data_IF_120605130810
#
_entry.id   IF_120605130810
#
_cell.length_a   1.000
_cell.length_b   1.000
_cell.length_c   1.000
_cell.angle_alpha   90.00
_cell.angle_beta   90.00
_cell.angle_gamma   90.00
#
_symmetry.space_group_name_H-M   'P 1'
#
loop_
_entity.id
_entity.type
_entity.pdbx_description
1 polymer ?
#
# COMPACT_ATOMS: atom_id res chain seq x y z
N UNK A 1 -4.39 0.22 31.46
CA UNK A 1 -3.19 0.60 32.15
C UNK A 1 -3.24 2.01 32.22
N UNK A 2 -3.19 2.48 33.47
CA UNK A 2 -3.77 3.84 33.93
C UNK A 2 -2.77 5.19 33.03
N UNK A 3 -3.34 5.78 32.73
CA UNK A 3 -3.12 7.34 32.04
C UNK A 3 -3.03 7.68 33.33
N UNK A 4 -1.18 8.28 33.34
CA UNK A 4 -1.41 9.19 34.12
C UNK A 4 -1.66 10.25 34.37
N UNK A 5 -2.42 10.16 35.72
CA UNK A 5 -3.28 11.40 36.57
C UNK A 5 -2.61 12.90 36.10
N UNK A 6 -0.70 12.91 36.60
CA UNK A 6 -0.40 14.25 36.47
C UNK A 6 -0.31 14.98 35.54
N UNK A 7 -0.37 14.12 34.30
CA UNK A 7 -0.52 15.29 33.09
C UNK A 7 -1.88 15.72 32.19
N UNK A 8 -2.81 14.58 32.85
CA UNK A 8 -4.20 14.52 32.53
C UNK A 8 -4.72 16.23 33.09
N UNK A 9 -3.68 16.35 34.69
CA UNK A 9 -4.19 17.47 35.38
C UNK A 9 -3.34 18.47 34.75
N UNK A 10 -2.55 18.36 34.06
CA UNK A 10 -1.15 19.29 33.55
C UNK A 10 -2.44 20.18 32.37
N UNK A 11 -3.14 19.52 31.46
CA UNK A 11 -4.04 19.18 30.71
C UNK A 11 -4.87 20.18 30.67
N UNK A 12 -5.95 19.69 32.06
CA UNK A 12 -6.72 20.20 32.22
C UNK A 12 -6.60 21.55 33.30
N UNK A 13 -5.34 21.71 33.84
CA UNK A 13 -5.19 22.88 34.16
C UNK A 13 -5.40 24.05 33.06
N UNK A 14 -4.87 23.66 32.09
CA UNK A 14 -4.23 24.58 31.08
C UNK A 14 -5.90 25.08 30.41
N UNK A 15 -6.76 23.48 30.32
CA UNK A 15 -7.88 24.04 29.49
C UNK A 15 -8.94 24.96 30.71
N UNK A 16 -8.98 24.96 32.14
CA UNK A 16 -9.24 25.41 33.24
C UNK A 16 -8.83 27.04 33.09
N UNK A 17 -7.29 27.05 33.29
CA UNK A 17 -6.93 28.53 32.56
C UNK A 17 -7.41 29.09 31.66
N UNK A 18 -7.39 28.65 30.65
CA UNK A 18 -7.81 29.28 29.04
C UNK A 18 -9.33 29.24 29.01
N UNK A 19 -10.26 28.87 29.86
CA UNK A 19 -11.47 28.85 29.94
C UNK A 19 -11.97 30.38 29.80
N UNK A 20 -12.74 30.77 28.58
CA UNK A 20 -13.46 31.88 28.29
C UNK A 20 -12.64 32.42 27.47
N UNK A 21 -11.03 32.25 26.68
CA UNK A 21 -10.44 32.17 25.63
C UNK A 21 -11.24 31.38 24.06
N UNK A 22 -11.26 32.43 23.19
CA UNK A 22 -11.64 31.53 21.86
C UNK A 22 -9.98 30.58 21.85
N UNK A 23 -10.47 29.14 21.81
CA UNK A 23 -9.80 28.13 21.67
C UNK A 23 -8.69 28.21 20.37
N UNK A 24 -7.07 28.87 20.81
CA UNK A 24 -6.35 28.31 19.64
C UNK A 24 -6.01 27.27 19.17
N UNK A 25 -6.39 27.26 17.67
CA UNK A 25 -6.41 25.51 16.73
C UNK A 25 -5.10 25.35 17.29
N UNK A 26 -4.79 24.25 18.06
CA UNK A 26 -3.50 23.62 17.54
C UNK A 26 -3.14 22.92 16.37
N UNK A 27 -2.07 23.55 15.95
CA UNK A 27 -1.81 22.71 14.53
C UNK A 27 -0.48 21.86 15.00
N UNK A 28 -0.09 21.74 16.31
CA UNK A 28 0.78 21.00 16.96
C UNK A 28 -0.31 20.07 18.14
N UNK A 29 0.62 19.17 17.85
CA UNK A 29 0.56 18.18 19.32
C UNK A 29 1.17 17.32 20.02
N UNK A 30 1.01 16.78 20.95
CA UNK A 30 1.82 16.32 22.57
C UNK A 30 1.51 14.94 22.00
N UNK A 31 2.40 13.98 22.39
CA UNK A 31 2.34 12.34 22.19
C UNK A 31 1.94 12.33 23.61
N UNK A 32 0.63 11.45 23.59
CA UNK A 32 0.14 11.04 25.18
C UNK A 32 0.68 9.69 25.71
N UNK A 33 0.86 9.11 24.72
CA UNK A 33 1.03 7.37 24.57
C UNK A 33 2.21 7.03 23.60
N UNK A 34 3.13 6.11 23.28
CA UNK A 34 3.54 5.57 22.11
C UNK A 34 3.62 4.09 22.75
N UNK A 35 3.48 2.97 21.87
CA UNK A 35 3.58 1.67 21.77
C UNK A 35 3.43 0.86 20.77
N UNK A 36 4.19 -0.56 20.37
CA UNK A 36 3.40 -1.20 19.22
C UNK A 36 3.59 -0.47 18.41
N UNK A 37 4.30 0.85 17.42
CA UNK A 37 4.16 1.96 16.35
C UNK A 37 2.92 2.42 16.58
N UNK A 38 2.13 2.90 17.18
CA UNK A 38 1.19 3.71 17.35
C UNK A 38 1.34 4.92 18.48
N UNK A 39 1.28 5.94 18.08
CA UNK A 39 1.13 6.81 19.17
C UNK A 39 -0.28 7.75 19.38
N UNK A 40 -1.04 8.03 20.49
CA UNK A 40 -1.95 9.00 21.06
C UNK A 40 -1.61 10.43 20.63
N UNK A 41 -1.74 11.11 20.32
CA UNK A 41 -1.46 12.87 20.74
C UNK A 41 -2.62 13.56 20.45
N UNK A 42 -1.98 14.24 21.74
CA UNK A 42 -3.19 15.25 21.96
C UNK A 42 -3.44 16.93 21.01
N UNK A 43 -4.42 17.73 20.70
CA UNK A 43 -4.08 18.57 20.21
C UNK A 43 -4.21 18.32 18.41
N UNK A 44 -3.64 18.92 17.50
CA UNK A 44 -3.86 18.53 15.98
C UNK A 44 -5.18 18.61 15.84
N UNK A 45 -5.91 19.86 16.08
CA UNK A 45 -7.41 20.07 15.74
C UNK A 45 -8.12 20.21 14.47
N UNK A 46 -7.05 20.73 13.44
CA UNK A 46 -7.52 20.71 12.05
C UNK A 46 -7.08 19.40 11.31
N UNK A 47 -6.46 18.00 12.10
CA UNK A 47 -5.81 17.29 11.37
C UNK A 47 -6.67 16.29 10.37
N UNK A 48 -6.63 16.07 9.84
CA UNK A 48 -7.42 15.22 8.46
C UNK A 48 -7.21 13.69 8.57
N UNK A 49 -8.42 13.19 8.27
CA UNK A 49 -8.11 11.57 8.14
C UNK A 49 -7.01 11.25 7.21
N UNK A 50 -6.06 10.52 7.08
CA UNK A 50 -5.19 10.21 6.19
C UNK A 50 -3.82 11.52 6.23
N UNK A 51 -4.05 12.20 7.01
CA UNK A 51 -2.54 13.15 7.12
C UNK A 51 -1.49 13.30 7.38
N UNK A 52 -0.09 12.97 6.84
CA UNK A 52 1.04 12.92 7.22
C UNK A 52 1.27 13.79 8.42
N UNK A 53 1.89 13.43 9.61
CA UNK A 53 2.73 13.98 10.28
C UNK A 53 3.90 13.49 10.76
N UNK A 54 4.89 14.26 11.85
CA UNK A 54 5.81 14.22 11.90
C UNK A 54 6.08 14.06 12.87
N UNK A 55 7.15 13.40 13.55
CA UNK A 55 7.40 13.47 15.12
C UNK A 55 8.60 14.31 15.52
N UNK A 56 9.00 14.81 16.06
CA UNK A 56 10.46 16.11 16.68
C UNK A 56 11.62 15.26 16.00
N UNK A 57 11.60 13.81 16.04
CA UNK A 57 12.57 12.77 15.63
C UNK A 57 12.87 12.88 14.50
N UNK A 58 11.87 13.55 13.11
CA UNK A 58 11.75 13.10 11.87
C UNK A 58 11.23 12.19 11.54
N UNK A 59 10.40 11.38 12.10
CA UNK A 59 9.83 10.07 12.13
C UNK A 59 8.03 10.27 11.07
N UNK A 60 8.15 9.70 10.52
CA UNK A 60 6.58 10.13 10.18
C UNK A 60 5.81 8.94 10.51
N UNK A 61 4.30 9.30 10.24
CA UNK A 61 3.18 8.94 10.44
C UNK A 61 2.07 9.08 10.10
N UNK A 62 0.72 8.36 10.01
CA UNK A 62 -0.56 8.52 9.62
C UNK A 62 -1.19 9.21 10.55
N UNK A 63 -1.99 10.03 10.82
CA UNK A 63 -3.62 10.42 11.52
C UNK A 63 -4.66 9.41 10.69
N UNK A 64 -5.05 8.26 11.47
CA UNK A 64 -5.76 6.88 11.41
C UNK A 64 -7.47 7.34 12.09
N UNK A 65 -7.13 7.47 13.51
CA UNK A 65 -8.52 7.74 14.02
C UNK A 65 -8.65 9.52 14.85
N UNK A 66 -9.44 9.72 14.22
CA UNK A 66 -9.60 11.31 14.82
C UNK A 66 -10.76 10.93 16.56
N UNK A 67 -10.23 11.05 17.57
CA UNK A 67 -10.57 11.10 18.45
C UNK A 67 -11.52 12.12 19.27
N UNK A 68 -12.72 12.43 19.93
CA UNK A 68 -12.34 13.77 20.47
C UNK A 68 -12.12 14.81 21.14
N UNK A 69 -10.56 13.89 22.08
CA UNK A 69 -9.67 14.53 22.73
C UNK A 69 -8.44 14.17 22.14
N UNK A 70 -8.03 13.23 21.67
CA UNK A 70 -6.53 12.99 20.61
C UNK A 70 -6.87 12.15 19.47
N UNK A 71 -5.92 12.18 18.57
CA UNK A 71 -5.93 11.78 17.80
C UNK A 71 -4.83 10.29 17.32
N UNK A 72 -5.55 9.19 16.99
CA UNK A 72 -4.86 8.58 16.67
C UNK A 72 -3.48 7.81 15.56
N UNK A 73 -1.87 8.23 16.00
CA UNK A 73 -1.35 8.26 14.96
C UNK A 73 -0.66 6.74 14.58
N UNK A 74 -0.50 6.13 13.36
CA UNK A 74 0.07 5.11 13.28
C UNK A 74 1.83 5.71 12.75
N UNK A 75 2.78 4.90 13.28
CA UNK A 75 3.80 5.19 13.14
C UNK A 75 4.67 4.37 11.93
N UNK A 76 5.25 5.01 10.44
CA UNK A 76 6.18 4.16 10.00
C UNK A 76 7.60 4.00 9.73
N UNK A 77 8.03 4.07 10.66
CA UNK A 77 9.40 4.17 11.16
C UNK A 77 9.33 3.57 12.61
N UNK A 78 11.00 3.32 13.59
CA UNK A 78 11.45 3.09 14.55
C UNK A 78 10.36 4.22 15.82
N UNK A 79 9.65 3.66 16.77
CA UNK A 79 8.89 3.78 17.57
C UNK A 79 9.49 4.12 19.00
N UNK A 80 10.89 3.36 19.18
CA UNK A 80 11.70 3.61 20.25
C UNK A 80 12.40 4.42 20.74
N UNK A 81 12.11 5.27 19.59
CA UNK A 81 12.91 7.15 20.09
C UNK A 81 11.57 8.35 20.45
N UNK A 82 9.95 8.14 20.02
CA UNK A 82 9.29 8.90 20.46
C UNK A 82 9.24 8.05 22.24
N UNK A 83 8.88 9.48 22.58
CA UNK A 83 8.42 9.89 24.40
C UNK A 83 7.08 10.50 24.35
N UNK A 84 6.36 10.35 25.54
CA UNK A 84 5.45 10.55 25.92
C UNK A 84 6.19 12.19 26.09
N UNK A 85 4.97 13.82 25.66
CA UNK A 85 5.27 15.18 25.90
C UNK A 85 6.03 15.32 24.60
N UNK A 86 6.23 14.40 23.75
CA UNK A 86 7.32 14.88 22.38
C UNK A 86 5.85 15.81 21.51
N UNK A 87 6.61 16.82 20.75
CA UNK A 87 5.67 17.40 19.79
C UNK A 87 5.51 16.74 18.35
N UNK A 88 4.26 16.89 18.07
CA UNK A 88 4.21 16.10 16.76
C UNK A 88 3.72 17.92 15.94
N UNK A 89 3.85 17.34 14.55
CA UNK A 89 3.56 18.51 13.68
C UNK A 89 2.89 17.55 12.78
N UNK A 90 1.66 18.60 11.89
CA UNK A 90 1.09 18.18 10.87
C UNK A 90 1.62 18.49 9.78
N UNK A 91 1.64 17.89 8.73
CA UNK A 91 2.34 17.84 7.37
C UNK A 91 1.50 18.79 6.26
N UNK A 92 0.15 19.17 6.80
CA UNK A 92 -1.00 19.57 5.61
C UNK A 92 -1.29 18.68 4.50
N UNK A 93 -1.08 17.45 4.40
CA UNK A 93 -0.62 16.70 2.99
C UNK A 93 -1.31 15.32 3.63
N UNK A 94 -2.04 15.08 3.29
CA UNK A 94 -2.46 13.25 2.68
C UNK A 94 -1.31 12.66 1.99
N UNK A 95 -1.31 11.39 2.83
CA UNK A 95 -0.63 10.68 2.61
C UNK A 95 -0.28 10.30 0.59
N UNK A 96 0.75 11.29 0.00
CA UNK A 96 0.91 10.73 -1.16
C UNK A 96 2.47 10.16 -1.31
N UNK A 97 2.99 9.59 -2.52
CA UNK A 97 3.85 9.23 -2.84
C UNK A 97 4.64 9.47 -4.23
N UNK A 98 5.77 9.35 -4.28
CA UNK A 98 6.85 9.88 -5.48
C UNK A 98 6.20 9.17 -6.86
N UNK A 99 5.29 8.85 -7.78
CA UNK A 99 5.20 8.49 -9.21
C UNK A 99 5.90 8.82 -10.31
N UNK A 100 6.30 8.08 -11.64
CA UNK A 100 6.54 8.18 -12.53
C UNK A 100 7.64 7.11 -13.22
N UNK A 101 8.28 7.33 -14.59
CA UNK A 101 9.41 6.87 -15.17
C UNK A 101 10.36 6.56 -14.30
N UNK A 102 10.66 7.39 -13.44
CA UNK A 102 12.47 7.71 -12.75
C UNK A 102 12.35 6.45 -11.56
N UNK A 103 10.93 6.21 -11.50
CA UNK A 103 10.81 4.79 -10.82
C UNK A 103 11.05 3.18 -11.15
N UNK A 104 11.24 3.85 -12.62
CA UNK A 104 11.53 2.08 -13.39
C UNK A 104 13.16 1.76 -12.83
N UNK A 105 13.39 0.21 -12.44
CA UNK A 105 14.76 0.07 -12.10
C UNK A 105 14.83 -0.14 -10.20
N UNK A 106 14.12 0.63 -9.32
CA UNK A 106 14.52 1.34 -8.47
C UNK A 106 13.68 -0.05 -7.51
N UNK A 107 14.07 0.09 -6.33
CA UNK A 107 13.37 -0.70 -5.10
C UNK A 107 13.28 0.74 -4.45
N UNK A 108 11.90 0.64 -3.67
CA UNK A 108 11.35 1.61 -2.66
C UNK A 108 10.98 1.01 -1.67
N UNK A 109 10.62 1.70 -0.51
CA UNK A 109 9.70 1.44 0.63
C UNK A 109 8.33 1.79 0.19
N UNK A 110 7.56 1.30 1.49
CA UNK A 110 5.85 1.52 1.57
C UNK A 110 5.80 3.27 1.33
N UNK A 111 6.63 3.88 1.48
CA UNK A 111 6.24 5.66 1.57
C UNK A 111 7.15 5.68 0.39
N UNK A 112 8.01 5.12 -0.59
CA UNK A 112 8.54 5.59 -2.03
C UNK A 112 9.76 6.36 -2.18
N UNK A 113 10.30 5.99 -0.71
CA UNK A 113 12.39 6.37 -0.77
C UNK A 113 12.83 5.01 -1.31
N UNK A 114 13.69 5.12 -1.71
CA UNK A 114 14.33 4.50 -2.40
C UNK A 114 15.70 3.80 -0.95
N UNK A 115 15.28 2.15 -1.25
CA UNK A 115 16.32 1.52 -0.70
C UNK A 115 17.34 0.56 -1.02
N UNK A 116 17.13 0.69 -2.37
CA UNK A 116 18.46 0.06 -3.47
C UNK A 116 19.81 0.44 -3.41
N UNK A 117 19.80 1.94 -2.50
CA UNK A 117 21.44 2.03 -2.66
C UNK A 117 21.80 2.72 -3.78
N UNK A 118 20.72 2.95 -4.95
CA UNK A 118 21.04 3.67 -6.31
C UNK A 118 21.30 5.08 -6.13
N UNK A 119 20.99 5.60 -5.15
CA UNK A 119 21.35 7.48 -4.55
C UNK A 119 19.26 8.08 -4.53
N UNK A 120 19.23 8.94 -4.65
CA UNK A 120 17.91 9.43 -4.62
C UNK A 120 17.05 8.94 -5.94
N UNK A 121 15.81 9.37 -6.00
CA UNK A 121 15.13 8.84 -7.14
C UNK A 121 14.41 10.47 -7.38
N UNK A 122 14.68 11.12 -8.95
CA UNK A 122 14.58 12.56 -9.37
C UNK A 122 13.41 12.74 -9.61
N UNK A 123 12.06 12.47 -9.30
CA UNK A 123 10.81 12.64 -9.61
C UNK A 123 10.38 13.80 -8.99
N UNK A 124 9.80 14.39 -9.67
CA UNK A 124 8.49 15.76 -9.61
C UNK A 124 7.51 15.78 -9.13
N UNK A 125 6.85 14.65 -9.77
CA UNK A 125 5.31 13.98 -9.47
C UNK A 125 5.46 13.22 -8.45
N UNK A 126 4.10 13.53 -7.58
CA UNK A 126 3.62 12.60 -6.67
C UNK A 126 2.21 12.26 -6.75
N UNK A 127 1.65 11.71 -6.40
CA UNK A 127 0.19 11.08 -6.35
C UNK A 127 -0.02 10.23 -5.07
N UNK A 128 -1.43 10.66 -4.34
CA UNK A 128 -2.09 10.54 -2.97
C UNK A 128 -1.93 8.63 -3.07
N UNK A 129 -1.79 8.59 -2.45
CA UNK A 129 -2.01 6.53 -2.08
C UNK A 129 -2.92 6.09 -2.30
N UNK A 130 -4.20 7.36 -1.40
CA UNK A 130 -6.00 6.59 -1.48
C UNK A 130 -6.64 7.43 -2.49
N UNK A 131 -6.94 7.40 -3.51
CA UNK A 131 -7.98 8.07 -4.75
C UNK A 131 -8.86 6.99 -4.66
N UNK A 132 -9.85 7.71 -5.04
CA UNK A 132 -11.00 6.97 -5.42
C UNK A 132 -10.84 6.08 -7.19
N UNK A 133 -11.21 4.49 -6.49
CA UNK A 133 -11.25 3.85 -8.13
C UNK A 133 -12.12 4.88 -9.41
N UNK A 134 -11.55 4.27 -10.43
CA UNK A 134 -12.23 5.04 -12.01
C UNK A 134 -13.75 4.61 -11.64
N UNK A 135 -14.89 5.29 -11.95
CA UNK A 135 -16.01 4.54 -12.12
C UNK A 135 -16.65 3.40 -13.11
N UNK A 136 -17.90 3.65 -13.47
CA UNK A 136 -18.24 2.41 -14.59
C UNK A 136 -18.00 2.77 -15.75
N UNK A 137 -18.33 4.17 -15.82
CA UNK A 137 -18.15 4.95 -17.40
C UNK A 137 -16.87 5.31 -18.03
N UNK A 138 -16.23 5.68 -16.92
CA UNK A 138 -14.38 6.13 -18.09
C UNK A 138 -13.94 4.97 -18.33
N UNK A 139 -14.38 3.13 -17.26
CA UNK A 139 -14.10 2.03 -18.16
C UNK A 139 -14.15 1.56 -19.85
N UNK A 140 -13.59 0.71 -20.35
CA UNK A 140 -14.11 -0.16 -21.01
C UNK A 140 -13.52 -1.48 -21.11
N UNK A 141 -14.59 -2.39 -21.95
CA UNK A 141 -14.40 -3.83 -21.59
C UNK A 141 -12.74 -4.36 -21.99
N UNK A 142 -12.16 -5.60 -21.24
CA UNK A 142 -11.17 -6.23 -21.48
C UNK A 142 -11.17 -7.12 -22.63
N UNK A 143 -10.13 -6.59 -23.73
CA UNK A 143 -10.25 -6.99 -24.98
C UNK A 143 -8.40 -7.50 -25.23
N UNK A 144 -7.55 -6.78 -24.60
CA UNK A 144 -6.27 -7.26 -25.64
C UNK A 144 -5.62 -8.00 -24.06
N UNK A 145 -4.87 -8.75 -23.94
CA UNK A 145 -4.06 -9.74 -23.62
C UNK A 145 -2.82 -9.61 -22.75
N UNK A 146 -2.78 -10.48 -21.70
CA UNK A 146 -1.45 -10.20 -20.94
C UNK A 146 -0.50 -11.22 -20.86
N UNK A 147 0.41 -11.59 -21.78
CA UNK A 147 1.07 -12.73 -21.97
C UNK A 147 1.61 -12.96 -20.94
N UNK A 148 1.22 -14.23 -20.06
CA UNK A 148 2.01 -14.48 -19.12
C UNK A 148 3.42 -15.28 -18.99
N UNK A 149 3.48 -16.05 -20.38
CA UNK A 149 4.42 -16.69 -20.95
C UNK A 149 4.11 -18.53 -20.23
N UNK A 150 3.09 -18.03 -19.79
CA UNK A 150 2.66 -19.91 -19.19
C UNK A 150 1.88 -20.54 -20.02
N UNK A 151 1.86 -21.62 -20.67
CA UNK A 151 1.02 -22.25 -21.49
C UNK A 151 -0.06 -22.96 -20.59
N UNK A 152 -0.34 -22.80 -19.31
CA UNK A 152 -1.36 -23.44 -18.34
C UNK A 152 -2.03 -22.01 -18.37
N UNK A 153 -1.50 -20.88 -18.14
CA UNK A 153 -2.52 -19.42 -17.59
C UNK A 153 -2.89 -19.39 -18.85
N UNK A 154 -1.97 -18.61 -20.44
CA UNK A 154 -2.32 -18.38 -21.17
C UNK A 154 -3.04 -18.95 -22.37
N UNK A 155 -3.37 -20.62 -22.14
CA UNK A 155 -4.78 -21.58 -23.00
C UNK A 155 -6.00 -21.62 -22.04
N UNK A 156 -5.74 -21.82 -20.85
CA UNK A 156 -6.91 -22.06 -19.92
C UNK A 156 -8.01 -21.10 -19.31
N UNK A 157 -6.67 -19.96 -18.67
CA UNK A 157 -7.04 -19.11 -18.00
C UNK A 157 -5.92 -17.50 -18.08
N UNK A 158 -6.79 -17.36 -19.34
CA UNK A 158 -6.11 -16.38 -19.87
C UNK A 158 -6.60 -14.88 -19.10
N UNK A 159 -5.01 -14.39 -18.96
CA UNK A 159 -5.19 -12.70 -18.26
C UNK A 159 -5.53 -11.41 -19.34
N UNK A 160 -6.24 -10.44 -19.26
CA UNK A 160 -6.28 -9.32 -19.69
C UNK A 160 -5.54 -8.38 -19.38
N UNK A 161 -5.72 -6.99 -20.17
CA UNK A 161 -5.06 -5.61 -20.05
C UNK A 161 -6.53 -5.11 -18.90
N UNK A 162 -6.52 -4.84 -17.59
CA UNK A 162 -7.22 -4.03 -17.22
C UNK A 162 -7.83 -5.15 -16.07
N UNK A 163 -7.52 -6.68 -16.07
CA UNK A 163 -7.61 -7.79 -15.35
C UNK A 163 -7.55 -7.71 -14.11
N UNK A 164 -8.41 -8.22 -13.02
CA UNK A 164 -7.41 -8.95 -12.17
C UNK A 164 -7.60 -10.30 -11.62
N UNK A 165 -6.66 -10.68 -11.77
CA UNK A 165 -6.50 -12.40 -11.65
C UNK A 165 -6.08 -12.67 -10.29
N UNK A 166 -6.69 -13.74 -9.69
CA UNK A 166 -6.05 -14.10 -8.17
C UNK A 166 -5.23 -15.28 -8.43
N UNK A 167 -4.27 -14.90 -7.64
CA UNK A 167 -3.16 -16.19 -7.59
C UNK A 167 -3.36 -17.00 -6.17
N UNK A 168 -3.80 -17.96 -5.99
CA UNK A 168 -4.39 -18.06 -4.57
C UNK A 168 -3.49 -20.10 -4.51
N UNK A 169 -3.26 -19.97 -3.28
CA UNK A 169 -2.59 -21.14 -2.68
C UNK A 169 -1.68 -21.62 -1.59
N UNK A 170 -1.33 -22.60 -1.29
CA UNK A 170 -0.41 -23.42 -0.09
C UNK A 170 1.10 -22.47 0.00
N UNK A 171 1.64 -22.31 0.80
CA UNK A 171 2.94 -22.20 0.74
C UNK A 171 3.83 -23.16 -0.12
N UNK A 172 4.75 -22.37 -0.78
CA UNK A 172 5.45 -23.20 -1.77
C UNK A 172 5.00 -24.01 -2.79
N UNK A 173 3.78 -22.87 -2.98
CA UNK A 173 2.86 -24.08 -4.40
C UNK A 173 4.02 -23.16 -5.52
N UNK A 174 4.36 -22.52 -5.83
CA UNK A 174 4.72 -21.39 -6.69
C UNK A 174 4.06 -19.86 -7.13
N UNK A 175 3.36 -19.71 -6.83
CA UNK A 175 2.78 -18.26 -6.52
C UNK A 175 3.40 -17.20 -7.14
N UNK A 176 4.83 -17.01 -6.29
CA UNK A 176 5.68 -15.77 -6.69
C UNK A 176 6.21 -16.35 -7.95
N UNK A 177 6.36 -17.03 -8.35
CA UNK A 177 7.55 -17.69 -10.00
C UNK A 177 6.43 -17.32 -10.98
N UNK A 178 5.00 -17.58 -10.24
CA UNK A 178 4.14 -17.09 -11.82
C UNK A 178 4.06 -15.21 -12.32
N UNK A 179 4.31 -14.98 -10.94
CA UNK A 179 4.01 -13.62 -11.65
C UNK A 179 5.61 -13.14 -11.54
N UNK A 180 6.34 -13.43 -11.34
CA UNK A 180 8.16 -12.91 -11.97
C UNK A 180 8.74 -13.57 -13.41
N UNK A 181 7.87 -14.83 -13.62
CA UNK A 181 7.95 -15.00 -15.24
C UNK A 181 7.16 -14.44 -16.10
N UNK A 182 5.92 -13.93 -15.61
CA UNK A 182 5.01 -12.88 -15.86
C UNK A 182 5.36 -11.67 -16.44
N UNK A 183 6.64 -11.23 -15.30
CA UNK A 183 7.20 -9.75 -15.53
C UNK A 183 7.85 -10.00 -16.46
N UNK A 184 8.89 -11.33 -16.46
CA UNK A 184 10.41 -11.52 -17.46
C UNK A 184 9.40 -11.57 -19.04
N UNK A 185 8.77 -12.78 -18.93
CA UNK A 185 7.53 -12.53 -20.88
C UNK A 185 7.30 -11.00 -21.01
N UNK A 186 7.01 -9.74 -20.46
CA UNK A 186 7.31 -8.57 -21.09
C UNK A 186 8.32 -7.91 -21.23
N UNK A 187 9.66 -8.68 -21.38
CA UNK A 187 10.93 -8.22 -22.11
C UNK A 187 10.62 -7.74 -23.41
N UNK A 188 10.30 -8.53 -24.49
CA UNK A 188 9.76 -8.24 -26.02
C UNK A 188 9.04 -7.59 -26.46
N UNK A 189 8.34 -7.32 -25.61
CA UNK A 189 7.05 -6.47 -25.81
C UNK A 189 7.28 -4.63 -25.19
N UNK A 190 8.55 -4.53 -24.37
CA UNK A 190 9.45 -3.59 -23.62
C UNK A 190 10.68 -3.22 -24.75
N UNK A 191 11.22 -4.01 -24.85
CA UNK A 191 12.33 -3.84 -26.18
C UNK A 191 12.30 -2.90 -27.61
N UNK A 192 10.99 -3.27 -27.80
CA UNK A 192 10.39 -2.11 -28.90
C UNK A 192 9.88 -0.62 -28.47
N UNK A 193 9.78 0.05 -30.06
CA UNK A 193 9.61 1.62 -29.68
C UNK A 193 7.88 2.08 -29.33
N UNK A 194 7.35 0.21 -29.23
CA UNK A 194 5.61 0.92 -29.73
C UNK A 194 4.94 0.86 -27.90
N UNK A 195 5.17 2.16 -27.83
CA UNK A 195 4.67 2.20 -26.72
C UNK A 195 2.89 1.53 -26.06
N UNK A 196 2.27 1.22 -27.25
CA UNK A 196 1.04 0.63 -27.10
C UNK A 196 1.23 -0.74 -26.67
N UNK A 197 2.38 -1.59 -27.04
CA UNK A 197 2.69 -2.80 -26.47
C UNK A 197 3.56 -3.00 -25.47
N UNK A 198 4.08 -2.04 -25.08
CA UNK A 198 5.04 -1.83 -23.83
C UNK A 198 4.01 -2.75 -22.48
N UNK A 199 4.48 -2.68 -21.68
CA UNK A 199 3.63 -3.36 -20.06
C UNK A 199 4.71 -3.28 -19.25
N UNK A 200 4.33 -2.01 -18.61
CA UNK A 200 5.37 -1.95 -17.08
C UNK A 200 5.02 -2.67 -16.13
N UNK A 201 6.10 -2.95 -15.19
CA UNK A 201 5.74 -3.90 -14.37
C UNK A 201 6.10 -3.18 -12.71
N UNK A 202 5.03 -3.96 -11.76
CA UNK A 202 4.95 -2.90 -10.50
C UNK A 202 4.68 -4.59 -9.44
N UNK A 203 5.98 -4.84 -8.66
CA UNK A 203 6.07 -5.73 -8.10
C UNK A 203 6.16 -5.13 -6.34
N UNK A 204 4.79 -5.60 -5.33
CA UNK A 204 5.05 -5.12 -4.18
C UNK A 204 5.27 -6.69 -3.35
N UNK A 205 6.28 -6.19 -2.35
CA UNK A 205 7.01 -7.43 -1.58
C UNK A 205 6.09 -6.83 -0.23
N UNK A 206 4.99 -7.69 0.32
CA UNK A 206 4.59 -6.91 1.47
C UNK A 206 5.14 -8.42 2.79
N UNK A 207 5.50 -7.73 3.70
CA UNK A 207 5.73 -8.87 4.71
C UNK A 207 6.74 -9.77 4.38
N UNK A 208 7.39 -9.88 3.06
CA UNK A 208 8.42 -10.94 2.69
C UNK A 208 9.60 -10.46 3.54
N UNK A 209 10.66 -11.70 3.28
CA UNK A 209 12.09 -11.80 4.09
C UNK A 209 12.73 -11.01 3.59
N UNK A 210 13.30 -9.63 3.28
CA UNK A 210 14.40 -9.09 2.70
C UNK A 210 15.59 -9.62 1.81
N UNK A 211 16.11 -11.29 2.12
CA UNK A 211 16.72 -12.00 1.44
C UNK A 211 15.80 -12.54 0.33
N UNK A 212 14.63 -12.79 0.25
CA UNK A 212 13.86 -13.47 -0.29
C UNK A 212 13.47 -12.11 -1.66
N UNK A 213 13.47 -11.13 -0.85
CA UNK A 213 13.59 -9.50 -1.95
C UNK A 213 14.28 -9.26 -3.01
N UNK A 214 15.74 -9.04 -2.10
CA UNK A 214 16.83 -9.03 -2.93
C UNK A 214 17.27 -10.34 -3.61
N UNK A 215 16.91 -11.81 -3.54
CA UNK A 215 16.82 -12.97 -4.82
C UNK A 215 15.79 -12.19 -5.89
N UNK A 216 15.04 -12.03 -5.75
CA UNK A 216 13.69 -11.67 -6.74
C UNK A 216 14.51 -10.41 -7.75
N UNK A 217 14.98 -9.70 -6.90
CA UNK A 217 15.30 -8.48 -7.61
C UNK A 217 16.51 -8.66 -8.63
N UNK A 218 17.31 -9.40 -7.98
CA UNK A 218 18.39 -9.75 -8.84
C UNK A 218 18.20 -10.94 -9.68
N UNK A 219 16.83 -11.48 -9.41
CA UNK A 219 16.08 -12.66 -10.91
C UNK A 219 15.75 -11.56 -12.10
N UNK A 220 15.08 -10.73 -11.65
CA UNK A 220 14.53 -9.40 -12.54
C UNK A 220 15.59 -8.33 -13.31
N UNK A 221 16.94 -8.68 -12.66
CA UNK A 221 18.22 -7.72 -13.20
C UNK A 221 18.84 -8.99 -14.19
N UNK A 222 18.84 -10.30 -13.70
CA UNK A 222 19.59 -11.22 -14.49
C UNK A 222 18.63 -11.67 -15.93
N UNK A 223 17.56 -11.40 -16.20
CA UNK A 223 17.08 -11.67 -17.35
C UNK A 223 16.60 -10.42 -17.81
N UNK A 224 16.77 -9.12 -17.32
CA UNK A 224 16.82 -7.49 -17.83
C UNK A 224 15.40 -6.92 -17.71
N UNK A 225 14.29 -7.74 -17.08
CA UNK A 225 13.53 -7.57 -16.29
C UNK A 225 13.02 -6.30 -15.49
N UNK A 226 14.05 -5.67 -15.06
CA UNK A 226 13.89 -4.79 -14.05
C UNK A 226 14.01 -3.49 -14.70
N UNK A 227 14.48 -3.54 -15.80
CA UNK A 227 14.32 -1.95 -16.42
C UNK A 227 13.03 -1.24 -17.06
N UNK A 228 11.67 -2.39 -16.89
CA UNK A 228 10.80 -1.66 -17.06
C UNK A 228 9.68 -2.35 -15.70
N UNK A 229 10.17 -2.10 -14.18
CA UNK A 229 10.12 -2.98 -13.16
C UNK A 229 9.70 -1.67 -12.32
N UNK A 230 9.01 -1.66 -11.34
CA UNK A 230 9.27 -0.94 -10.01
C UNK A 230 9.24 -1.99 -8.88
N UNK A 231 9.81 -2.08 -7.35
CA UNK A 231 9.39 -3.32 -6.62
C UNK A 231 9.41 -1.92 -5.56
N UNK A 232 8.61 -2.75 -4.65
CA UNK A 232 7.78 -1.68 -3.64
C UNK A 232 8.37 -2.74 -2.45
N UNK A 233 9.05 -2.87 -1.66
CA UNK A 233 9.59 -3.66 -0.30
C UNK A 233 9.00 -2.97 1.15
N UNK A 234 8.10 -4.12 1.23
CA UNK A 234 7.33 -3.44 2.82
C UNK A 234 7.63 -4.76 3.80
N UNK A 235 9.25 -4.89 4.04
CA UNK A 235 9.31 -6.31 4.65
C UNK A 235 8.89 -7.02 6.05
N UNK A 236 9.55 -8.04 6.28
CA UNK A 236 9.10 -8.80 7.65
C UNK A 236 9.05 -7.97 8.97
N UNK A 237 10.36 -7.14 8.49
CA UNK A 237 11.46 -6.33 9.42
C UNK A 237 10.41 -5.19 10.03
N UNK A 238 9.60 -4.72 8.66
CA UNK A 238 8.98 -3.48 8.81
C UNK A 238 8.08 -3.05 9.30
N UNK A 239 7.76 -1.88 10.00
CA UNK A 239 6.42 -1.62 10.89
C UNK A 239 5.17 -2.08 10.17
N UNK A 240 4.13 -3.04 10.90
CA UNK A 240 2.74 -2.74 10.50
C UNK A 240 1.91 -1.66 9.16
N UNK A 241 2.04 -0.64 9.74
CA UNK A 241 1.91 0.70 8.84
C UNK A 241 2.28 0.78 7.24
N UNK A 242 3.60 0.34 7.07
CA UNK A 242 4.12 -0.15 6.18
C UNK A 242 4.02 -0.87 5.32
N UNK A 243 4.15 -1.84 5.96
CA UNK A 243 3.32 -3.15 4.97
C UNK A 243 1.38 -3.25 4.74
N UNK A 244 0.74 -2.49 5.41
CA UNK A 244 -0.76 -1.67 4.98
C UNK A 244 -0.64 -1.28 3.83
N UNK A 245 0.37 0.12 3.31
CA UNK A 245 0.73 0.93 2.91
C UNK A 245 0.94 0.53 1.75
N UNK A 246 2.11 -0.65 1.49
CA UNK A 246 2.87 -0.65 0.62
C UNK A 246 2.17 -1.21 -0.60
N UNK A 247 0.79 -1.91 -0.78
CA UNK A 247 0.11 -2.01 -1.92
C UNK A 247 -0.85 -0.57 -2.51
N UNK A 248 -0.78 -0.11 -1.67
CA UNK A 248 -1.37 1.84 -2.22
C UNK A 248 -0.75 2.19 -2.65
N UNK A 249 0.45 1.85 -2.01
CA UNK A 249 1.83 2.82 -3.02
C UNK A 249 2.11 2.39 -4.40
N UNK A 250 1.83 0.59 -4.26
CA UNK A 250 2.53 0.24 -5.88
C UNK A 250 1.03 0.70 -6.59
N UNK A 251 -0.55 0.59 -6.59
CA UNK A 251 -1.20 0.95 -6.99
C UNK A 251 -1.28 2.21 -7.60
N UNK A 252 -0.61 3.51 -6.58
CA UNK A 252 -0.53 4.45 -7.36
C UNK A 252 0.67 4.63 -8.06
N UNK A 253 1.64 4.14 -8.10
CA UNK A 253 3.01 3.82 -9.28
C UNK A 253 2.35 3.06 -10.53
N UNK A 254 1.64 2.51 -10.15
CA UNK A 254 0.59 1.40 -11.05
C UNK A 254 0.03 2.28 -12.31
N UNK A 255 -0.67 3.47 -11.26
CA UNK A 255 -1.70 3.92 -11.90
C UNK A 255 -0.99 5.30 -12.92
N UNK A 256 -0.25 5.73 -12.70
CA UNK A 256 0.68 6.82 -13.02
C UNK A 256 0.28 6.58 -14.56
N UNK A 257 0.84 4.70 -14.95
CA UNK A 257 0.77 4.36 -16.41
C UNK A 257 -0.12 4.34 -17.26
N UNK A 258 -1.33 3.42 -16.08
CA UNK A 258 -2.73 3.94 -16.71
C UNK A 258 -3.46 4.95 -17.15
N UNK A 259 -3.26 6.12 -16.72
CA UNK A 259 -3.39 7.25 -16.30
C UNK A 259 -3.21 7.78 -17.47
N UNK A 260 -2.15 7.58 -18.10
CA UNK A 260 -1.19 8.28 -19.22
C UNK A 260 -1.13 7.60 -20.69
N UNK A 261 -2.34 6.75 -20.47
CA UNK A 261 -2.32 5.58 -22.11
C UNK A 261 -1.58 4.99 -21.89
N UNK A 262 -1.11 4.08 -21.06
CA UNK A 262 0.12 3.03 -21.25
C UNK A 262 -0.48 1.87 -20.55
N UNK A 263 0.47 1.08 -20.00
CA UNK A 263 -0.17 -0.33 -19.41
C UNK A 263 0.75 -0.48 -18.83
N UNK A 264 0.16 -0.73 -17.84
CA UNK A 264 0.99 -1.78 -16.22
C UNK A 264 0.08 -2.95 -15.75
N UNK A 265 1.25 -3.82 -15.52
CA UNK A 265 0.97 -5.05 -14.94
C UNK A 265 1.44 -5.32 -13.41
N UNK A 266 0.42 -5.04 -12.01
CA UNK A 266 1.12 -5.21 -10.72
C UNK A 266 1.03 -6.60 -9.73
N UNK A 267 1.88 -7.13 -9.23
CA UNK A 267 1.75 -8.18 -8.71
C UNK A 267 1.55 -7.48 -6.78
N UNK A 268 0.71 -8.48 -6.12
CA UNK A 268 0.99 -8.07 -4.91
C UNK A 268 1.29 -8.93 -3.85
N UNK A 269 2.60 -9.50 -3.40
CA UNK A 269 3.09 -11.02 -2.70
C UNK A 269 3.04 -10.40 -1.31
N UNK A 270 2.05 -10.70 -0.05
CA UNK A 270 1.10 -10.81 -0.56
C UNK A 270 -0.47 -10.28 0.23
N UNK A 271 -1.24 -10.65 -0.33
CA UNK A 271 -2.75 -9.45 0.39
C UNK A 271 -2.80 -9.99 2.09
N UNK A 272 -2.85 -11.43 1.78
CA UNK A 272 -2.77 -12.23 3.44
C UNK A 272 -2.01 -11.21 4.40
N UNK A 273 -0.63 -11.05 3.89
CA UNK A 273 0.08 -10.31 4.79
C UNK A 273 -0.46 -9.28 5.14
N UNK A 274 -0.80 -8.48 3.80
CA UNK A 274 -1.43 -6.62 3.89
C UNK A 274 -2.97 -6.98 5.32
N UNK A 275 -3.70 -7.91 5.14
CA UNK A 275 -4.95 -8.38 6.22
C UNK A 275 -4.44 -8.02 7.35
N UNK A 276 -2.99 -8.89 7.38
CA UNK A 276 -2.61 -9.42 8.94
C UNK A 276 -2.23 -7.77 9.31
N UNK A 277 -1.34 -6.93 8.77
CA UNK A 277 -0.64 -5.72 9.24
C UNK A 277 -1.83 -5.06 9.51
N UNK A 278 -3.07 -4.62 9.02
CA UNK A 278 -4.21 -4.23 8.97
C UNK A 278 -4.81 -4.05 10.37
N UNK A 279 -5.04 -5.81 10.35
CA UNK A 279 -5.42 -6.48 11.66
C UNK A 279 -4.94 -5.90 12.88
N UNK A 280 -3.54 -6.33 12.59
CA UNK A 280 -2.51 -5.96 13.41
C UNK A 280 -2.89 -3.84 14.11
N UNK A 281 -3.07 -3.44 13.29
CA UNK A 281 -2.95 -2.03 13.16
C UNK A 281 -4.35 -1.69 13.55
N UNK A 282 -5.67 -2.44 13.68
CA UNK A 282 -6.87 -1.95 14.28
C UNK A 282 -6.92 -2.34 15.18
N UNK A 283 -6.34 -3.50 15.74
CA UNK A 283 -6.30 -3.79 16.89
C UNK A 283 -5.63 -3.12 18.28
N UNK A 284 -4.55 -2.99 18.06
CA UNK A 284 -3.91 -1.53 18.90
C UNK A 284 -4.53 -0.55 18.96
N UNK A 285 -4.89 -0.02 18.02
CA UNK A 285 -6.11 1.11 17.86
C UNK A 285 -7.41 0.74 18.27
N UNK A 286 -7.75 0.00 19.04
CA UNK A 286 -8.76 -0.46 19.69
C UNK A 286 -10.15 -0.45 18.96
N UNK A 287 -10.13 -0.96 17.39
CA UNK A 287 -11.00 -0.93 16.60
C UNK A 287 -11.88 -2.61 17.21
N UNK A 288 -12.99 -2.60 17.19
CA UNK A 288 -13.77 -3.93 17.58
C UNK A 288 -13.42 -4.85 16.76
N UNK A 289 -12.68 -6.03 17.43
CA UNK A 289 -12.79 -7.26 15.74
C UNK A 289 -13.49 -8.10 15.71
N UNK A 290 -14.03 -8.43 14.16
CA UNK A 290 -14.87 -9.19 14.06
C UNK A 290 -14.54 -10.74 13.69
N UNK A 291 -14.48 -11.53 12.08
CA UNK A 291 -14.00 -13.17 11.81
C UNK A 291 -13.15 -13.09 12.45
N UNK A 292 -12.23 -13.53 12.69
CA UNK A 292 -10.56 -14.13 12.50
C UNK A 292 -10.33 -13.27 13.27
N UNK A 293 -10.81 -12.28 13.55
CA UNK A 293 -9.85 -10.99 14.61
C UNK A 293 -9.67 -10.08 13.40
N UNK A 294 -10.29 -9.93 11.94
CA UNK A 294 -9.99 -8.87 11.40
C UNK A 294 -11.12 -7.83 11.43
N UNK A 295 -10.61 -6.72 11.04
CA UNK A 295 -11.94 -5.43 11.65
C UNK A 295 -13.05 -5.54 10.14
N UNK A 296 -13.71 -5.01 10.75
CA UNK A 296 -14.92 -5.07 9.47
C UNK A 296 -14.96 -5.01 8.52
N UNK A 297 -14.16 -3.93 8.00
CA UNK A 297 -13.76 -2.99 6.74
C UNK A 297 -12.58 -3.57 5.86
N UNK A 298 -12.12 -5.18 6.73
CA UNK A 298 -11.04 -5.90 5.74
C UNK A 298 -11.51 -5.98 4.15
N UNK A 299 -12.84 -6.65 3.71
CA UNK A 299 -13.26 -6.56 2.61
C UNK A 299 -13.16 -5.10 2.00
N UNK A 300 -13.52 -3.95 2.35
CA UNK A 300 -13.15 -2.51 2.26
C UNK A 300 -11.48 -2.42 1.58
N UNK A 301 -10.94 -2.51 2.49
CA UNK A 301 -9.53 -2.72 2.50
C UNK A 301 -8.75 -3.15 0.74
N UNK A 302 -9.31 -4.48 0.65
CA UNK A 302 -8.94 -4.85 -0.76
C UNK A 302 -9.85 -4.80 -1.79
N UNK A 303 -11.18 -4.66 -1.96
CA UNK A 303 -11.83 -4.05 -2.39
C UNK A 303 -11.50 -2.77 -3.08
N UNK A 304 -11.08 -1.57 -2.53
CA UNK A 304 -10.69 -0.60 -3.08
C UNK A 304 -9.52 -0.56 -3.46
N UNK A 305 -8.68 -1.11 -3.17
CA UNK A 305 -7.24 -1.48 -3.79
C UNK A 305 -7.39 -1.97 -5.21
N UNK A 306 -8.22 -3.46 -5.32
CA UNK A 306 -8.06 -4.00 -6.42
C UNK A 306 -9.03 -3.32 -7.16
N UNK A 307 -10.18 -2.99 -7.60
CA UNK A 307 -10.97 -2.08 -8.11
C UNK A 307 -10.12 -0.82 -8.68
N UNK A 308 -8.87 -0.23 -8.61
CA UNK A 308 -8.50 0.73 -9.30
C UNK A 308 -7.75 0.17 -10.23
N UNK A 309 -7.08 -1.13 -10.50
CA UNK A 309 -6.59 -1.81 -11.60
C UNK A 309 -8.06 -2.80 -12.73
N UNK A 310 -8.04 -1.30 -13.68
CA UNK A 310 -8.92 -1.72 -14.66
C UNK A 310 -8.45 -0.84 -16.01
N UNK A 311 -9.00 -1.37 -17.03
CA UNK A 311 -8.91 -0.74 -18.43
C UNK A 311 -9.60 0.70 -18.70
N UNK A 312 -9.03 1.67 -18.44
CA UNK A 312 -9.78 3.09 -19.31
C UNK A 312 -9.92 3.08 -20.54
N UNK A 313 -11.47 3.55 -20.97
CA UNK A 313 -12.09 3.87 -22.56
C UNK A 313 -10.96 4.32 -23.03
N UNK A 314 -11.19 4.81 -24.13
CA UNK A 314 -10.52 5.40 -25.41
C UNK A 314 -10.39 7.01 -24.88
N UNK A 315 -11.67 7.27 -24.66
CA UNK A 315 -11.71 8.88 -24.37
C UNK A 315 -11.64 9.50 -22.86
N UNK A 316 -10.48 8.27 -21.74
CA UNK A 316 -9.93 8.21 -20.53
C UNK A 316 -7.99 7.97 -20.91
N UNK A 317 -8.07 7.86 -22.62
CA UNK A 317 -6.96 7.64 -22.79
C UNK A 317 -6.39 6.35 -23.03
N UNK A 318 -7.08 5.57 -22.75
CA UNK A 318 -6.64 3.55 -22.99
C UNK A 318 -5.71 3.27 -22.33
N UNK A 319 -5.59 3.39 -20.73
CA UNK A 319 -4.30 2.99 -20.69
C UNK A 319 -5.49 1.88 -19.70
N UNK A 320 -3.94 0.94 -19.18
CA UNK A 320 -4.59 -0.41 -18.12
C UNK A 320 -3.97 -0.46 -16.99
N UNK A 321 -4.24 -1.04 -16.16
CA UNK A 321 -3.76 -1.70 -14.62
C UNK A 321 -4.62 -3.18 -14.58
N UNK A 322 -3.76 -3.81 -15.63
CA UNK A 322 -3.59 -5.37 -14.89
C UNK A 322 -3.36 -5.73 -13.55
N UNK A 323 -3.73 -6.61 -12.51
CA UNK A 323 -4.15 -6.90 -11.04
C UNK A 323 -3.56 -8.13 -11.07
N UNK A 324 -2.16 -8.85 -10.36
CA UNK A 324 -2.08 -10.46 -10.06
C UNK A 324 -1.76 -10.19 -8.08
N UNK A 325 -2.89 -10.54 -7.57
CA UNK A 325 -3.05 -10.30 -6.26
C UNK A 325 -2.39 -11.80 -5.67
N UNK A 326 -1.78 -12.16 -4.99
CA UNK A 326 -1.44 -13.50 -4.13
C UNK A 326 -2.46 -13.44 -2.96
N UNK A 327 -2.61 -14.52 -3.00
CA UNK A 327 -3.40 -14.90 -1.28
C UNK A 327 -2.32 -16.18 -0.96
N UNK A 328 -2.23 -16.30 0.24
CA UNK A 328 -1.41 -17.11 0.90
C UNK A 328 -2.53 -18.12 1.38
N UNK A 329 -3.09 -19.63 1.31
CA UNK A 329 -3.63 -20.26 2.33
C UNK A 329 -3.33 -21.05 3.04
N UNK A 330 -3.94 -21.38 4.16
CA UNK A 330 -3.63 -22.12 5.30
C UNK A 330 -4.04 -23.65 5.16
N UNK A 331 -3.25 -24.70 5.11
CA UNK A 331 -3.38 -26.24 4.65
C UNK A 331 -4.76 -26.05 3.25
N UNK A 332 -4.39 -25.59 2.81
CA UNK A 332 -5.41 -25.72 1.24
C UNK A 332 -6.82 -25.19 1.68
N UNK A 333 -7.22 -24.45 2.63
CA UNK A 333 -8.23 -23.69 3.11
C UNK A 333 -9.17 -22.60 2.29
N UNK A 334 -9.43 -22.40 1.07
CA UNK A 334 -9.87 -21.86 0.43
C UNK A 334 -11.12 -20.83 0.74
N UNK A 335 -11.94 -21.78 1.92
CA UNK A 335 -13.33 -21.50 2.43
C UNK A 335 -12.30 -20.44 3.69
N UNK A 336 -11.47 -19.80 3.81
CA UNK A 336 -11.08 -19.51 4.99
C UNK A 336 -11.61 -17.71 4.63
N UNK A 337 -11.69 -16.78 6.00
CA UNK A 337 -12.55 -15.24 5.30
C UNK A 337 -11.53 -14.64 4.30
N UNK A 338 -9.97 -14.49 4.11
CA UNK A 338 -9.55 -13.54 3.66
C UNK A 338 -9.26 -14.54 1.70
N UNK A 339 -9.03 -15.38 1.80
CA UNK A 339 -9.53 -15.87 0.58
C UNK A 339 -10.62 -15.53 -0.15
N UNK A 340 -11.98 -16.14 0.73
CA UNK A 340 -12.99 -16.00 -0.03
C UNK A 340 -13.23 -14.34 -0.22
N UNK A 341 -12.75 -13.32 0.34
CA UNK A 341 -12.92 -12.23 0.30
C UNK A 341 -12.71 -11.64 -1.26
N UNK A 342 -11.27 -11.99 -1.37
CA UNK A 342 -10.54 -11.65 -2.86
C UNK A 342 -11.05 -12.71 -3.53
N UNK A 343 -11.48 -13.75 -3.32
CA UNK A 343 -12.39 -14.47 -5.12
C UNK A 343 -13.53 -13.40 -4.94
N UNK A 344 -14.43 -13.15 -4.38
CA UNK A 344 -15.26 -12.54 -4.49
C UNK A 344 -14.95 -10.95 -5.14
N UNK A 345 -13.72 -10.50 -4.81
CA UNK A 345 -13.37 -8.95 -5.45
C UNK A 345 -12.65 -9.55 -7.16
N UNK A 346 -12.18 -10.60 -7.23
CA UNK A 346 -11.23 -10.63 -8.58
C UNK A 346 -12.24 -10.95 -9.94
N UNK A 347 -11.73 -10.88 -10.94
CA UNK A 347 -12.36 -11.11 -12.10
C UNK A 347 -12.55 -12.93 -12.24
N UNK A 348 -11.59 -13.79 -11.80
CA UNK A 348 -10.74 -14.88 -11.96
C UNK A 348 -9.98 -15.32 -10.81
N UNK A 349 -9.64 -16.84 -11.01
CA UNK A 349 -8.13 -17.27 -10.09
C UNK A 349 -7.99 -18.54 -10.66
N UNK A 350 -6.35 -18.41 -10.19
CA UNK A 350 -5.24 -19.63 -10.91
C UNK A 350 -4.92 -20.12 -9.22
#
# INVERSE_FOLDING_TARGET
>A
MDIRAAEISKIIKDQIANFGTEAQVSETGQVLSVGDGIARIFGLDNVQAGEMVEFSNGVQGMALNLEADNVGVVIFGSDSEIKEGDIVKRTGTIVDVPIGKELLGRVVDGLGNPIDGKGPIHTTERSRVEVKAPGIIPRQSVSEPVQTGLKAIDALVPVGRGQRELIIGDRQTGKSAVAIDAFINQKIANAGDDESKKLYCVYVAIGQKRSTVAQLVKTLEENGAMEYTIVIAATASDPAPLQYLAPYTGVAMGEYFRDRGMHALICYDDLSKQAVAYRQMSLLLRRPPGREAYPGDVFYLHSRLLERAAKMSDANGGGSLTALPIIETQAGDVSAYIPTNVISITDGQI
#
